data_IF_067540914507
#
_entry.id   IF_067540914507
#
_cell.length_a   1.000
_cell.length_b   1.000
_cell.length_c   1.000
_cell.angle_alpha   90.00
_cell.angle_beta   90.00
_cell.angle_gamma   90.00
#
_symmetry.space_group_name_H-M   'P 1'
#
loop_
_entity.id
_entity.type
_entity.pdbx_description
1 polymer ?
#
# COMPACT_ATOMS: atom_id res chain seq x y z
N UNK A 1 -11.26 18.95 -6.00
CA UNK A 1 -11.96 17.40 -5.42
C UNK A 1 -11.15 16.98 -5.05
N UNK A 2 -10.57 16.24 -3.69
CA UNK A 2 -9.67 15.94 -3.46
C UNK A 2 -10.20 14.31 -3.69
N UNK A 3 -9.25 13.59 -4.77
CA UNK A 3 -9.52 11.89 -5.31
C UNK A 3 -9.94 11.25 -3.54
N UNK A 4 -11.18 10.87 -2.89
CA UNK A 4 -11.29 10.00 -1.61
C UNK A 4 -10.38 8.92 -2.05
N UNK A 5 -9.52 8.30 -1.72
CA UNK A 5 -8.39 7.03 -1.94
C UNK A 5 -9.00 6.15 -1.49
N UNK A 6 -10.21 5.62 -1.87
CA UNK A 6 -10.40 4.34 -1.59
C UNK A 6 -9.99 2.72 -1.91
N UNK A 7 -9.67 2.12 -1.17
CA UNK A 7 -9.25 0.34 -1.67
C UNK A 7 -10.60 -0.21 -2.52
N UNK A 8 -9.40 -0.52 -3.40
CA UNK A 8 -10.64 -1.02 -4.30
C UNK A 8 -11.61 -2.47 -3.93
N UNK A 9 -12.78 -2.14 -4.49
CA UNK A 9 -13.89 -2.94 -4.10
C UNK A 9 -13.23 -4.97 -3.89
N UNK A 10 -13.72 -5.52 -3.32
CA UNK A 10 -13.17 -6.91 -2.63
C UNK A 10 -11.95 -6.75 -2.87
N UNK A 11 -10.79 -6.14 -2.72
CA UNK A 11 -9.60 -6.15 -2.72
C UNK A 11 -9.42 -6.71 -0.60
N UNK A 12 -8.25 -6.85 -0.77
CA UNK A 12 -7.33 -7.67 0.58
C UNK A 12 -7.44 -6.45 1.81
N UNK A 13 -7.43 -5.04 0.69
CA UNK A 13 -6.88 -3.64 1.61
C UNK A 13 -8.34 -3.14 1.87
N UNK A 14 -9.53 -3.70 1.34
CA UNK A 14 -11.00 -2.98 1.78
C UNK A 14 -11.36 -4.11 2.89
N UNK A 15 -11.21 -5.21 2.88
CA UNK A 15 -11.63 -6.29 4.40
C UNK A 15 -10.54 -5.68 5.46
N UNK A 16 -9.10 -5.51 4.81
CA UNK A 16 -8.04 -4.75 6.22
C UNK A 16 -8.74 -3.38 6.44
N UNK A 17 -9.42 -2.67 5.44
CA UNK A 17 -9.75 -1.09 6.68
C UNK A 17 -11.17 -1.82 7.39
N UNK A 18 -11.92 -3.31 7.20
CA UNK A 18 -13.02 -3.28 8.11
C UNK A 18 -13.42 -4.07 9.36
N UNK A 19 -11.75 -4.53 9.52
CA UNK A 19 -11.59 -5.08 11.04
C UNK A 19 -11.68 -4.30 12.17
N UNK A 20 -12.43 -4.37 12.83
CA UNK A 20 -12.29 -3.71 13.99
C UNK A 20 -11.16 -3.81 14.93
N UNK A 21 -10.72 -2.46 15.03
CA UNK A 21 -9.18 -2.81 16.13
C UNK A 21 -9.34 -2.49 17.53
N UNK A 22 -10.91 -2.57 17.56
CA UNK A 22 -10.72 -2.45 19.32
C UNK A 22 -10.88 -3.61 19.83
N UNK A 23 -10.94 -4.43 18.99
CA UNK A 23 -10.58 -6.08 19.99
C UNK A 23 -9.04 -6.09 20.10
N UNK A 24 -8.24 -5.21 19.40
CA UNK A 24 -6.73 -5.53 19.10
C UNK A 24 -6.40 -5.17 20.79
N UNK A 25 -5.25 -6.08 21.14
CA UNK A 25 -4.38 -5.00 22.41
C UNK A 25 -3.32 -4.23 21.82
N UNK A 26 -2.35 -3.45 22.93
CA UNK A 26 -1.68 -2.73 22.66
C UNK A 26 -0.72 -3.12 21.91
N UNK A 27 -0.16 -4.05 22.30
CA UNK A 27 1.15 -5.23 21.66
C UNK A 27 0.51 -5.90 20.17
N UNK A 28 -0.67 -6.27 19.92
CA UNK A 28 -1.25 -6.83 19.06
C UNK A 28 -1.00 -5.25 17.74
N UNK A 29 -1.60 -4.24 18.29
CA UNK A 29 -2.21 -2.54 17.07
C UNK A 29 -0.64 -2.55 17.17
N UNK A 30 0.76 -2.74 17.53
CA UNK A 30 1.67 -2.00 17.61
C UNK A 30 2.50 -3.67 16.73
N UNK A 31 2.45 -4.53 16.76
CA UNK A 31 2.87 -5.31 15.36
C UNK A 31 2.31 -5.58 14.19
N UNK A 32 0.98 -4.95 14.24
CA UNK A 32 0.18 -4.56 13.02
C UNK A 32 0.52 -3.26 12.90
N UNK A 33 1.00 -2.04 12.94
CA UNK A 33 1.74 -1.14 12.49
C UNK A 33 2.90 -1.14 11.70
N UNK A 34 3.72 -2.49 12.43
CA UNK A 34 5.26 -2.74 12.08
C UNK A 34 4.52 -3.38 10.66
N UNK A 35 4.18 -4.19 10.83
CA UNK A 35 3.87 -4.83 9.26
C UNK A 35 3.21 -3.89 8.51
N UNK A 36 2.10 -2.91 8.35
CA UNK A 36 1.53 -2.11 7.45
C UNK A 36 2.82 -1.24 7.04
N UNK A 37 3.39 -0.99 7.63
CA UNK A 37 4.56 -0.04 7.56
C UNK A 37 5.80 -0.37 6.38
N UNK A 38 6.27 -2.13 6.92
CA UNK A 38 6.51 -2.69 5.82
C UNK A 38 5.96 -2.95 4.24
N UNK A 39 4.43 -3.19 4.55
CA UNK A 39 4.35 -3.80 3.14
C UNK A 39 3.84 -1.58 2.31
N UNK A 40 3.94 -0.62 3.33
CA UNK A 40 3.88 0.40 2.48
C UNK A 40 5.49 0.53 1.74
N UNK A 41 6.39 0.09 2.39
CA UNK A 41 8.27 0.45 1.93
C UNK A 41 8.06 -0.34 0.99
N UNK A 42 7.55 -1.69 0.73
CA UNK A 42 7.61 -2.67 -0.26
C UNK A 42 6.99 -2.49 -2.01
N UNK A 43 5.58 -1.24 -1.32
CA UNK A 43 5.01 -0.80 -2.20
C UNK A 43 5.37 0.47 -2.91
N UNK A 44 5.56 0.93 -2.46
CA UNK A 44 6.64 2.19 -2.34
C UNK A 44 7.53 1.76 -3.36
N UNK A 45 9.03 0.74 -3.46
CA UNK A 45 9.74 0.57 -3.81
C UNK A 45 9.40 -0.14 -5.23
N UNK A 46 8.27 -1.21 -5.07
CA UNK A 46 7.93 -1.35 -6.25
C UNK A 46 7.37 -0.34 -7.62
N UNK A 47 6.59 0.11 -6.91
CA UNK A 47 5.87 2.10 -7.54
C UNK A 47 7.24 2.29 -8.24
N UNK A 48 8.25 3.01 -7.79
CA UNK A 48 9.86 3.05 -8.16
C UNK A 48 10.23 2.56 -9.23
N UNK A 49 10.45 0.96 -9.36
CA UNK A 49 10.60 0.57 -9.80
C UNK A 49 9.85 -0.07 -11.31
N UNK A 50 8.58 0.33 -11.12
CA UNK A 50 7.50 0.48 -12.19
C UNK A 50 8.34 1.85 -13.36
N UNK A 51 8.38 2.67 -12.22
CA UNK A 51 8.51 4.00 -12.92
C UNK A 51 10.02 4.48 -13.77
N UNK A 52 10.73 3.76 -12.87
CA UNK A 52 12.46 3.71 -13.76
C UNK A 52 12.19 2.85 -15.14
N UNK A 53 11.78 1.72 -15.17
CA UNK A 53 10.86 0.44 -16.35
C UNK A 53 10.66 1.47 -17.40
N UNK A 54 9.76 2.37 -17.14
CA UNK A 54 8.71 3.28 -17.60
C UNK A 54 9.74 4.39 -18.59
N UNK A 55 10.29 4.96 -17.72
CA UNK A 55 11.48 5.85 -17.91
C UNK A 55 12.80 6.02 -19.07
N UNK A 56 12.80 4.36 -18.85
CA UNK A 56 14.12 3.83 -19.58
C UNK A 56 13.38 3.13 -20.87
N UNK A 57 11.83 2.86 -20.50
CA UNK A 57 11.38 2.48 -21.90
C UNK A 57 11.23 3.42 -23.07
N UNK A 58 10.32 4.70 -22.63
CA UNK A 58 10.32 5.50 -23.21
C UNK A 58 11.23 6.48 -23.89
N UNK A 59 12.73 6.35 -23.60
CA UNK A 59 14.39 6.50 -23.37
C UNK A 59 14.59 5.78 -25.14
N UNK A 60 14.32 4.14 -25.19
CA UNK A 60 14.49 3.58 -25.72
C UNK A 60 13.42 3.86 -27.41
N UNK A 61 12.52 4.47 -27.26
CA UNK A 61 11.37 4.31 -28.25
C UNK A 61 11.48 6.14 -29.10
N UNK A 62 12.38 6.67 -28.53
CA UNK A 62 12.89 8.07 -29.02
C UNK A 62 13.85 8.19 -29.69
#
# INVERSE_FOLDING_TARGET
>A
MEEEITAPKDSALADLQKQDLSLQGVDELSARIVLLEAEIARARAMLESKKGSRDDAEALFK
#
